data_IF_478808079650
#
_entry.id   IF_478808079650
#
_cell.length_a   1.000
_cell.length_b   1.000
_cell.length_c   1.000
_cell.angle_alpha   90.00
_cell.angle_beta   90.00
_cell.angle_gamma   90.00
#
_symmetry.space_group_name_H-M   'P 1'
#
loop_
_entity.id
_entity.type
_entity.pdbx_description
1 polymer ?
#
# COMPACT_ATOMS: atom_id res chain seq x y z
N UNK A 1 -6.66 -1.53 -11.18
CA UNK A 1 -5.21 -0.87 -10.79
C UNK A 1 -4.63 0.20 -11.99
N UNK A 2 -3.83 1.21 -11.76
CA UNK A 2 -3.48 1.93 -12.75
C UNK A 2 -1.91 1.42 -13.18
N UNK A 3 -1.00 1.20 -13.98
CA UNK A 3 -0.08 1.22 -14.44
C UNK A 3 1.42 1.48 -13.10
N UNK A 4 0.95 2.94 -12.82
CA UNK A 4 1.80 3.74 -11.62
C UNK A 4 2.29 2.84 -9.87
N UNK A 5 0.41 2.35 -9.73
CA UNK A 5 0.35 1.98 -8.79
C UNK A 5 0.89 0.48 -9.13
N UNK A 6 0.73 -0.48 -10.26
CA UNK A 6 1.38 -1.21 -10.01
C UNK A 6 3.21 -1.48 -9.87
N UNK A 7 3.63 -0.21 -10.59
CA UNK A 7 4.80 0.01 -10.86
C UNK A 7 5.27 0.24 -9.39
N UNK A 8 4.63 0.80 -8.02
CA UNK A 8 5.07 1.40 -7.32
C UNK A 8 5.14 -0.24 -5.80
N UNK A 9 4.07 -0.65 -5.98
CA UNK A 9 4.18 -2.46 -5.53
C UNK A 9 5.27 -3.35 -6.04
N UNK A 10 5.81 -3.00 -7.11
CA UNK A 10 6.47 -3.87 -7.70
C UNK A 10 7.97 -3.44 -6.97
N UNK A 11 8.54 -2.07 -6.77
CA UNK A 11 9.27 -1.68 -6.16
C UNK A 11 9.32 -1.67 -4.93
N UNK A 12 8.50 -1.90 -4.21
CA UNK A 12 8.08 -2.23 -2.73
C UNK A 12 8.64 -3.85 -3.07
N UNK A 13 8.09 -4.23 -3.59
CA UNK A 13 8.56 -6.17 -2.94
C UNK A 13 9.89 -6.33 -3.70
N UNK A 14 10.49 -5.80 -4.28
CA UNK A 14 11.74 -5.97 -4.83
C UNK A 14 12.85 -5.17 -3.83
N UNK A 15 12.07 -4.45 -2.51
CA UNK A 15 13.61 -4.03 -1.51
C UNK A 15 13.76 -2.51 -2.05
N UNK A 16 12.76 -1.96 -2.16
CA UNK A 16 12.35 -0.54 -2.61
C UNK A 16 14.02 0.34 -3.01
N UNK A 17 15.30 -0.38 -2.73
CA UNK A 17 16.30 0.67 -2.67
C UNK A 17 17.04 0.47 -4.32
N UNK A 18 16.40 1.82 -4.74
CA UNK A 18 17.55 1.69 -6.38
C UNK A 18 18.85 2.42 -5.34
N UNK A 19 19.86 1.29 -5.34
CA UNK A 19 21.09 1.53 -5.13
C UNK A 19 21.69 1.11 -3.78
N UNK A 20 21.05 -0.14 -3.38
CA UNK A 20 20.84 -0.64 -1.85
C UNK A 20 21.21 0.38 -1.02
N UNK A 21 21.25 1.80 -1.38
CA UNK A 21 22.03 2.21 0.08
C UNK A 21 20.77 3.21 0.62
N UNK A 22 20.51 3.30 1.84
CA UNK A 22 19.75 4.33 2.40
C UNK A 22 19.68 5.76 2.80
N UNK A 23 19.26 6.68 1.99
CA UNK A 23 19.28 7.95 2.08
C UNK A 23 18.64 8.16 4.11
N UNK A 24 18.78 9.69 4.34
CA UNK A 24 18.21 9.82 5.35
C UNK A 24 16.84 10.21 4.92
N UNK A 25 16.01 10.05 6.23
CA UNK A 25 14.69 10.23 5.73
C UNK A 25 14.40 11.72 5.77
N UNK A 26 13.46 12.26 4.75
CA UNK A 26 13.15 13.99 4.52
C UNK A 26 12.46 14.12 6.41
N UNK A 27 11.67 13.95 7.02
CA UNK A 27 10.89 13.74 7.97
C UNK A 27 12.00 13.80 9.77
N UNK A 28 12.56 12.74 9.53
CA UNK A 28 13.80 12.07 10.22
C UNK A 28 15.03 12.39 9.77
N UNK A 29 15.99 13.58 9.70
CA UNK A 29 17.25 13.33 8.89
C UNK A 29 18.47 12.86 9.70
N UNK A 30 18.15 12.62 11.20
CA UNK A 30 18.75 11.83 11.49
C UNK A 30 19.00 10.53 11.66
N UNK A 31 18.00 9.63 11.32
CA UNK A 31 17.03 8.47 11.07
C UNK A 31 16.77 7.90 9.19
N UNK A 32 18.17 7.06 8.81
CA UNK A 32 18.45 6.70 7.92
C UNK A 32 17.14 5.94 7.63
N UNK A 33 16.21 6.00 6.49
CA UNK A 33 15.34 5.62 5.48
C UNK A 33 15.37 4.17 5.13
N UNK A 34 15.11 3.34 6.06
CA UNK A 34 15.33 1.59 6.03
C UNK A 34 13.50 1.39 5.73
N UNK A 35 13.25 -0.18 5.84
CA UNK A 35 12.19 -0.75 5.60
C UNK A 35 11.04 -0.21 7.16
N UNK A 36 11.99 -0.72 8.26
CA UNK A 36 11.22 -0.53 9.61
C UNK A 36 11.08 0.88 9.68
N UNK A 37 11.98 1.79 9.59
CA UNK A 37 11.80 3.19 9.66
C UNK A 37 10.49 3.57 9.17
N UNK A 38 10.18 3.32 7.75
CA UNK A 38 9.31 3.78 6.27
C UNK A 38 7.87 3.12 7.22
N UNK A 39 8.20 2.05 7.71
CA UNK A 39 6.89 1.35 8.58
C UNK A 39 6.47 2.10 9.89
N UNK A 40 7.24 2.81 10.53
CA UNK A 40 7.37 3.71 11.68
C UNK A 40 6.27 4.91 11.36
N UNK A 41 7.56 5.97 10.15
CA UNK A 41 7.57 7.09 9.24
C UNK A 41 6.44 7.27 9.32
N UNK A 42 5.68 6.68 8.30
CA UNK A 42 4.27 6.81 7.88
C UNK A 42 3.10 6.46 8.18
N UNK A 43 3.12 5.59 9.44
CA UNK A 43 2.01 5.08 10.67
C UNK A 43 1.59 4.19 10.09
N UNK A 44 2.17 3.32 9.29
CA UNK A 44 1.43 1.83 8.08
C UNK A 44 0.24 1.14 8.74
N UNK A 45 0.58 0.84 10.12
CA UNK A 45 -0.20 -0.02 10.69
C UNK A 45 -1.66 1.12 11.09
N UNK A 46 -1.49 2.07 11.57
CA UNK A 46 -2.83 2.60 11.73
C UNK A 46 -3.55 2.93 10.69
N UNK A 47 -2.96 3.18 9.56
CA UNK A 47 -3.29 3.84 8.15
C UNK A 47 -3.89 2.47 7.64
N UNK A 48 -3.42 1.29 7.78
CA UNK A 48 -3.94 0.11 6.95
C UNK A 48 -4.78 -0.96 7.85
N UNK A 49 -5.12 0.15 9.04
CA UNK A 49 -6.18 -0.93 10.19
C UNK A 49 -5.11 -2.52 10.63
N UNK A 50 -3.98 -2.35 10.32
CA UNK A 50 -3.64 -3.39 10.66
C UNK A 50 -2.86 -3.66 12.47
N UNK A 51 -2.90 -4.73 13.17
CA UNK A 51 -2.19 -4.89 14.33
C UNK A 51 -0.83 -4.80 14.20
N UNK A 52 -0.09 -4.28 15.31
CA UNK A 52 1.27 -4.21 15.25
C UNK A 52 2.00 -5.22 15.70
N UNK A 53 1.49 -6.25 15.56
CA UNK A 53 2.16 -7.97 15.58
C UNK A 53 2.71 -7.94 14.32
N UNK A 54 2.14 -7.65 13.04
CA UNK A 54 2.51 -7.78 11.91
C UNK A 54 3.62 -7.00 11.26
N UNK A 55 4.90 -7.47 11.47
CA UNK A 55 6.12 -6.74 11.46
C UNK A 55 5.65 -5.91 10.22
N UNK A 56 5.05 -6.53 9.24
CA UNK A 56 5.15 -5.81 7.54
C UNK A 56 3.92 -5.69 7.32
N UNK A 57 3.11 -4.75 7.80
CA UNK A 57 1.84 -4.33 7.01
C UNK A 57 1.47 -4.23 6.03
N UNK A 58 2.54 -3.96 5.32
CA UNK A 58 2.21 -3.50 3.61
C UNK A 58 2.56 -4.48 2.67
N UNK A 59 3.26 -5.36 2.80
CA UNK A 59 3.52 -6.23 2.10
C UNK A 59 2.41 -7.70 2.62
N UNK A 60 2.05 -7.67 3.49
CA UNK A 60 1.13 -8.27 4.12
C UNK A 60 -0.08 -8.40 3.28
N UNK A 61 -0.73 -7.07 3.53
CA UNK A 61 -1.97 -6.67 2.43
C UNK A 61 -1.23 -6.98 0.72
N UNK A 62 -0.43 -6.25 0.72
CA UNK A 62 0.13 -6.53 -0.79
C UNK A 62 -0.12 -8.26 -1.68
N UNK A 63 0.38 -9.17 -0.85
CA UNK A 63 0.13 -10.46 -0.74
C UNK A 63 -1.14 -10.97 -0.76
N UNK A 64 -2.22 -10.43 -0.13
CA UNK A 64 -3.67 -10.59 -0.04
C UNK A 64 -4.49 -9.74 -1.25
N UNK A 65 -3.66 -9.23 -2.04
CA UNK A 65 -4.34 -8.46 -3.37
C UNK A 65 -5.71 -9.56 -3.97
N UNK A 66 -6.79 -8.91 -4.30
CA UNK A 66 -7.75 -9.82 -4.67
C UNK A 66 -6.62 -10.39 -6.54
N UNK A 67 -6.34 -11.63 -6.51
CA UNK A 67 -5.85 -12.01 -7.58
C UNK A 67 -6.97 -12.38 -8.92
N UNK A 68 -8.37 -12.80 -8.26
CA UNK A 68 -9.61 -13.35 -8.81
C UNK A 68 -10.76 -12.27 -9.07
N UNK A 69 -11.21 -11.83 -10.37
CA UNK A 69 -12.68 -11.17 -10.57
C UNK A 69 -14.01 -12.31 -9.87
N UNK A 70 -12.93 -13.20 -9.56
CA UNK A 70 -14.12 -14.12 -8.96
C UNK A 70 -14.22 -14.29 -7.36
N UNK A 71 -14.29 -13.82 -6.52
CA UNK A 71 -14.77 -14.19 -5.60
C UNK A 71 -16.79 -14.67 -5.56
N UNK A 72 -16.47 -15.90 -6.39
CA UNK A 72 -17.90 -16.75 -6.26
C UNK A 72 -17.69 -16.85 -4.55
N UNK A 73 -18.82 -16.84 -3.81
CA UNK A 73 -18.95 -17.76 -2.39
C UNK A 73 -18.75 -19.21 -2.98
N UNK A 74 -17.89 -19.97 -2.23
CA UNK A 74 -17.79 -20.97 -1.46
C UNK A 74 -18.76 -21.74 -1.13
N UNK A 75 -19.38 -20.59 -0.23
CA UNK A 75 -21.16 -20.84 0.81
C UNK A 75 -21.70 -19.57 0.67
N UNK A 76 -22.99 -19.86 0.80
CA UNK A 76 -24.20 -19.09 1.00
C UNK A 76 -23.45 -17.76 2.41
N UNK A 77 -23.33 -18.11 3.47
CA UNK A 77 -23.35 -17.86 4.45
C UNK A 77 -22.10 -16.80 4.75
N UNK A 78 -21.12 -16.58 3.72
CA UNK A 78 -19.99 -15.50 4.13
C UNK A 78 -20.27 -14.11 4.05
N UNK A 79 -20.24 -13.02 4.34
CA UNK A 79 -20.98 -11.77 4.28
C UNK A 79 -19.92 -10.97 3.52
N UNK A 80 -20.55 -10.97 1.96
CA UNK A 80 -20.10 -10.55 0.90
C UNK A 80 -19.52 -9.11 0.93
N UNK A 81 -19.87 -8.31 2.18
CA UNK A 81 -19.90 -6.81 2.55
C UNK A 81 -18.27 -6.61 3.20
N UNK A 82 -18.08 -7.74 3.77
CA UNK A 82 -16.75 -7.27 4.95
C UNK A 82 -15.59 -7.74 4.14
N UNK A 83 -15.07 -8.01 3.22
CA UNK A 83 -14.12 -8.06 2.56
C UNK A 83 -13.82 -6.89 1.57
N UNK A 84 -14.75 -6.94 1.29
CA UNK A 84 -15.01 -5.30 0.25
C UNK A 84 -14.49 -4.14 1.03
N UNK A 85 -15.66 -4.11 2.48
CA UNK A 85 -15.65 -2.88 2.74
C UNK A 85 -13.98 -2.35 3.46
N UNK A 86 -13.31 -3.56 4.36
CA UNK A 86 -11.96 -3.68 3.86
C UNK A 86 -10.56 -2.62 3.50
N UNK A 87 -11.08 -3.39 1.86
CA UNK A 87 -10.49 -2.97 0.80
C UNK A 87 -11.17 -1.64 0.59
N UNK A 88 -11.77 -0.89 0.37
CA UNK A 88 -12.36 0.36 0.29
C UNK A 88 -11.82 1.39 1.17
N UNK A 89 -11.03 0.94 2.23
CA UNK A 89 -10.16 1.51 3.40
C UNK A 89 -9.06 1.49 3.25
N UNK A 90 -7.96 0.29 2.79
CA UNK A 90 -7.07 -0.81 3.13
C UNK A 90 -6.44 0.31 1.38
N UNK A 91 -7.07 0.11 0.51
CA UNK A 91 -6.21 0.09 -0.81
C UNK A 91 -6.18 1.28 -1.17
N UNK A 92 -6.97 2.32 -1.02
CA UNK A 92 -6.96 3.85 -1.19
C UNK A 92 -5.09 4.43 0.02
N UNK A 93 -5.16 3.80 1.43
CA UNK A 93 -4.57 4.13 2.12
C UNK A 93 -2.74 3.09 1.65
N UNK A 94 -2.18 2.38 1.23
CA UNK A 94 -1.65 2.08 0.28
C UNK A 94 -1.50 2.43 -0.50
N UNK A 95 -1.83 2.92 -1.60
CA UNK A 95 -1.73 3.82 -2.32
C UNK A 95 -0.64 5.27 -2.43
N UNK A 96 -1.28 5.74 -1.11
CA UNK A 96 -1.12 6.93 -0.60
C UNK A 96 0.22 6.66 0.34
N UNK A 97 0.74 5.32 1.18
CA UNK A 97 1.29 4.87 1.33
C UNK A 97 2.43 4.79 0.40
N UNK A 98 2.80 4.20 -0.57
CA UNK A 98 3.21 3.59 -1.63
C UNK A 98 3.79 5.39 -2.65
N UNK A 99 2.84 6.67 -2.77
CA UNK A 99 3.02 7.79 -3.33
C UNK A 99 4.07 8.48 -1.80
N UNK A 100 3.53 8.40 -0.96
CA UNK A 100 4.44 9.03 0.12
C UNK A 100 5.90 8.83 -0.04
N UNK A 101 5.83 7.38 -0.05
CA UNK A 101 7.84 6.66 -0.13
C UNK A 101 7.92 7.06 -1.07
N UNK A 102 7.39 6.96 -2.31
CA UNK A 102 8.21 7.48 -3.47
C UNK A 102 8.75 9.32 -3.47
N UNK A 103 7.95 10.18 -2.58
CA UNK A 103 8.40 11.09 -2.36
C UNK A 103 9.47 11.33 -1.54
N UNK A 104 9.31 10.49 -0.19
CA UNK A 104 10.41 10.55 0.81
C UNK A 104 11.68 10.18 -0.12
N UNK A 105 12.15 8.99 -0.71
CA UNK A 105 12.80 8.74 -1.76
C UNK A 105 13.45 9.75 -2.69
N UNK A 106 12.26 9.98 -3.88
CA UNK A 106 12.93 11.10 -4.56
C UNK A 106 13.17 12.66 -4.36
N UNK A 107 12.61 12.84 -2.81
CA UNK A 107 12.39 14.89 -2.60
C UNK A 107 11.87 15.26 -3.98
N UNK A 108 10.95 14.38 -4.26
CA UNK A 108 9.98 15.31 -5.49
C UNK A 108 9.06 14.35 -6.00
N UNK A 109 7.31 15.28 -6.00
CA UNK A 109 6.26 14.81 -5.94
C UNK A 109 5.91 13.95 -6.92
N UNK A 110 5.72 13.16 -6.55
CA UNK A 110 5.40 12.44 -8.19
C UNK A 110 4.33 12.81 -8.65
N UNK A 111 4.26 12.74 -10.55
CA UNK A 111 3.27 13.46 -10.94
C UNK A 111 2.00 13.30 -11.16
N UNK A 112 1.62 12.08 -10.34
CA UNK A 112 0.54 11.71 -10.18
C UNK A 112 -0.88 12.94 -9.28
N UNK A 113 -1.92 12.86 -9.49
CA UNK A 113 -2.85 13.83 -8.87
C UNK A 113 -3.99 12.29 -8.03
N UNK A 114 -4.21 13.50 -7.28
CA UNK A 114 -4.96 12.44 -6.65
C UNK A 114 -6.55 12.65 -7.00
N UNK A 115 -7.35 11.74 -6.32
CA UNK A 115 -7.54 10.35 -5.41
C UNK A 115 -6.78 9.61 -6.19
N UNK A 116 -5.49 8.63 -5.34
CA UNK A 116 -5.13 7.68 -5.16
C UNK A 116 -5.89 6.28 -5.08
N UNK A 117 -5.72 5.20 -5.90
CA UNK A 117 -6.59 3.83 -5.15
C UNK A 117 -7.96 3.87 -5.85
N UNK A 118 -8.51 4.82 -6.81
CA UNK A 118 -9.72 4.92 -7.02
C UNK A 118 -10.05 3.46 -8.75
N UNK A 119 -9.21 3.69 -9.20
CA UNK A 119 -9.21 2.30 -10.23
C UNK A 119 -9.54 0.89 -9.99
N UNK A 120 -8.81 0.52 -8.72
CA UNK A 120 -9.14 -0.59 -7.90
C UNK A 120 -10.55 -0.55 -7.10
N UNK A 121 -10.82 -0.19 -6.62
CA UNK A 121 -11.98 0.98 -5.92
C UNK A 121 -13.34 0.20 -6.78
N UNK A 122 -13.58 1.07 -7.59
CA UNK A 122 -14.41 0.93 -8.63
C UNK A 122 -14.40 -0.28 -9.53
N UNK A 123 -13.12 -0.81 -9.72
CA UNK A 123 -13.51 -2.27 -10.43
C UNK A 123 -14.19 -3.41 -9.24
N UNK A 124 -13.82 -2.93 -8.20
CA UNK A 124 -14.55 -3.63 -6.80
C UNK A 124 -15.60 -3.68 -6.78
N UNK A 125 -16.50 -2.13 -6.80
CA UNK A 125 -17.74 -1.71 -6.24
C UNK A 125 -18.53 -2.18 -7.58
N UNK A 126 -17.92 -2.40 -9.06
CA UNK A 126 -18.72 -2.68 -10.51
C UNK A 126 -19.22 -4.21 -10.41
N UNK A 127 -19.01 -4.85 -9.45
CA UNK A 127 -19.03 -6.54 -9.88
C UNK A 127 -19.65 -7.28 -9.33
#
# INVERSE_FOLDING_TARGET
>A
MSNTERSRIIRWRLGWLPNGVPKPCIYHPNDMFTKSHAIWCLHMHRRLQMPLTVPDPLSFLINKLPNKRKLKPSSPSAPKASIFSAWTVRWPAMCLILFELDYLHHGELPPETLPLGTKLITWLCNS
#
